data_IF_801197207494
#
_entry.id   IF_801197207494
#
_cell.length_a   1.000
_cell.length_b   1.000
_cell.length_c   1.000
_cell.angle_alpha   90.00
_cell.angle_beta   90.00
_cell.angle_gamma   90.00
#
_symmetry.space_group_name_H-M   'P 1'
#
loop_
_entity.id
_entity.type
_entity.pdbx_description
1 polymer ?
#
# COMPACT_ATOMS: atom_id res chain seq x y z
N UNK A 1 -10.34 3.23 27.67
CA UNK A 1 -9.28 3.30 26.19
C UNK A 1 -10.39 3.19 25.96
N UNK A 2 -10.67 4.17 24.84
CA UNK A 2 -11.39 4.02 23.53
C UNK A 2 -11.25 3.12 22.75
N UNK A 3 -12.12 1.69 22.30
CA UNK A 3 -11.45 0.40 21.52
C UNK A 3 -11.97 1.62 20.13
N UNK A 4 -10.85 1.48 19.39
CA UNK A 4 -10.65 1.91 17.69
C UNK A 4 -11.55 1.13 17.04
N UNK A 5 -12.80 1.01 15.97
CA UNK A 5 -13.44 -0.28 15.64
C UNK A 5 -13.32 0.30 14.08
N UNK A 6 -12.42 1.07 14.15
CA UNK A 6 -11.87 1.23 12.23
C UNK A 6 -10.46 0.49 12.35
N UNK A 7 -10.77 -0.20 11.16
CA UNK A 7 -9.35 -0.26 10.51
C UNK A 7 -8.20 0.61 9.91
N UNK A 8 -6.72 0.60 10.17
CA UNK A 8 -6.07 1.76 9.42
C UNK A 8 -5.41 0.93 8.43
N UNK A 9 -5.61 2.04 7.00
CA UNK A 9 -5.32 1.95 5.72
C UNK A 9 -4.20 2.54 4.83
N UNK A 10 -3.21 1.55 4.53
CA UNK A 10 -1.94 2.27 4.10
C UNK A 10 -1.95 2.25 2.75
N UNK A 11 -1.66 3.34 2.06
CA UNK A 11 -1.44 3.27 1.07
C UNK A 11 0.21 3.75 0.27
N UNK A 12 0.56 4.23 -1.17
CA UNK A 12 1.75 4.33 -1.71
C UNK A 12 2.30 4.08 -2.25
N UNK A 13 3.29 4.27 -3.20
CA UNK A 13 4.20 3.90 -4.01
C UNK A 13 4.92 2.26 -3.24
N UNK A 14 5.20 1.62 -4.17
CA UNK A 14 5.99 0.73 -4.04
C UNK A 14 7.66 1.04 -3.65
N UNK A 15 7.88 0.20 -2.01
CA UNK A 15 9.04 0.54 -1.91
C UNK A 15 9.17 1.95 -0.63
N UNK A 16 7.47 2.41 -0.19
CA UNK A 16 7.49 3.42 0.92
C UNK A 16 7.22 2.58 2.19
N UNK A 17 7.49 1.44 2.27
CA UNK A 17 7.27 0.66 3.48
C UNK A 17 5.86 0.48 4.05
N UNK A 18 4.97 0.74 3.74
CA UNK A 18 3.74 -0.02 3.91
C UNK A 18 3.85 -1.15 4.98
N UNK A 19 4.28 -2.44 4.28
CA UNK A 19 4.37 -3.55 4.69
C UNK A 19 4.82 -3.89 6.23
N UNK A 20 6.08 -2.90 6.24
CA UNK A 20 6.73 -3.13 6.97
C UNK A 20 6.41 -2.32 8.43
N UNK A 21 5.54 -0.77 8.09
CA UNK A 21 4.86 -0.07 8.89
C UNK A 21 4.05 -0.58 9.51
N UNK A 22 3.00 -0.99 8.51
CA UNK A 22 1.48 -2.13 8.56
C UNK A 22 2.07 -2.51 10.13
N UNK A 23 2.90 -3.99 9.90
CA UNK A 23 3.01 -4.78 10.96
C UNK A 23 3.35 -4.30 12.14
N UNK A 24 4.50 -3.05 12.57
CA UNK A 24 4.70 -2.46 13.78
C UNK A 24 3.04 -2.00 14.35
N UNK A 25 2.66 -1.46 12.84
CA UNK A 25 1.52 -0.53 14.04
C UNK A 25 0.67 -1.80 14.47
N UNK A 26 0.04 -2.89 13.54
CA UNK A 26 -0.72 -3.82 13.80
C UNK A 26 -0.18 -4.66 15.41
N UNK A 27 0.63 -4.79 15.60
CA UNK A 27 1.67 -5.03 16.40
C UNK A 27 1.49 -4.45 18.32
N UNK A 28 1.36 -2.88 17.96
CA UNK A 28 1.06 -2.18 18.88
C UNK A 28 0.08 -1.69 19.53
N UNK A 29 -1.09 -1.94 18.25
CA UNK A 29 -2.62 -1.86 18.64
C UNK A 29 -3.13 -3.36 18.49
N UNK A 30 -2.36 -4.54 18.82
CA UNK A 30 -3.07 -5.61 18.81
C UNK A 30 -3.84 -5.91 17.89
N UNK A 31 -3.62 -5.24 16.89
CA UNK A 31 -4.83 -5.58 14.74
C UNK A 31 -4.13 -6.93 14.28
N UNK A 32 -4.80 -6.99 13.08
CA UNK A 32 -4.60 -8.27 12.03
C UNK A 32 -3.89 -7.46 10.77
N UNK A 33 -2.70 -7.88 10.91
CA UNK A 33 -2.18 -7.49 9.73
C UNK A 33 -2.26 -7.96 8.27
N UNK A 34 -3.00 -7.23 7.48
CA UNK A 34 -2.93 -7.64 5.85
C UNK A 34 -2.68 -7.25 4.88
N UNK A 35 -1.80 -7.59 3.91
CA UNK A 35 -1.68 -7.09 2.82
C UNK A 35 -1.78 -7.77 1.00
N UNK A 36 -2.90 -6.58 1.00
CA UNK A 36 -3.78 -6.96 -0.43
C UNK A 36 -3.27 -7.65 -1.23
N UNK A 37 -1.99 -7.60 -1.35
CA UNK A 37 -1.02 -8.18 -2.45
C UNK A 37 -1.02 -9.64 -2.29
N UNK A 38 -1.05 -10.09 -0.81
CA UNK A 38 -0.62 -11.27 -0.50
C UNK A 38 -2.09 -11.79 -0.58
N UNK A 39 -3.25 -10.85 -0.40
CA UNK A 39 -4.76 -11.93 -0.71
C UNK A 39 -5.13 -12.09 -1.83
N UNK A 40 -4.29 -11.25 -2.72
CA UNK A 40 -4.69 -11.70 -4.34
C UNK A 40 -3.89 -13.00 -4.91
N UNK A 41 -2.53 -13.14 -4.45
CA UNK A 41 -1.48 -14.20 -4.59
C UNK A 41 -2.49 -15.31 -3.90
N UNK A 42 -2.53 -15.11 -2.73
CA UNK A 42 -3.44 -16.72 -2.04
C UNK A 42 -4.86 -17.36 -2.59
N UNK A 43 -5.36 -15.99 -3.28
CA UNK A 43 -6.83 -16.27 -3.95
C UNK A 43 -6.72 -16.30 -5.30
N UNK A 44 -5.89 -16.10 -6.16
CA UNK A 44 -5.53 -16.47 -7.59
C UNK A 44 -4.50 -17.39 -7.50
N UNK A 45 -4.17 -17.93 -6.46
CA UNK A 45 -3.14 -19.35 -6.55
C UNK A 45 -2.00 -19.15 -7.38
N UNK A 46 -1.45 -18.02 -7.93
CA UNK A 46 -0.19 -17.51 -8.56
C UNK A 46 0.36 -16.33 -8.02
N UNK A 47 1.52 -15.95 -8.75
CA UNK A 47 2.25 -14.76 -8.41
C UNK A 47 2.34 -13.71 -8.40
N UNK A 48 1.62 -12.31 -8.72
CA UNK A 48 1.41 -10.91 -9.19
C UNK A 48 2.39 -10.71 -10.18
N UNK A 49 3.85 -11.03 -10.69
CA UNK A 49 4.69 -11.40 -11.76
C UNK A 49 4.39 -12.22 -13.18
N UNK A 50 3.63 -13.06 -12.51
CA UNK A 50 2.49 -14.41 -13.50
C UNK A 50 1.30 -13.46 -13.52
N UNK A 51 0.34 -13.32 -12.85
CA UNK A 51 -0.80 -12.21 -13.41
C UNK A 51 -0.51 -11.52 -14.43
N UNK A 52 0.56 -10.28 -13.95
CA UNK A 52 0.62 -9.69 -14.89
C UNK A 52 1.41 -9.89 -16.33
N UNK A 53 2.07 -10.99 -16.50
CA UNK A 53 2.61 -11.54 -17.94
C UNK A 53 1.30 -12.59 -18.65
N UNK A 54 0.79 -13.07 -17.80
CA UNK A 54 -0.66 -13.82 -18.83
C UNK A 54 -1.76 -13.30 -19.17
N UNK A 55 -2.14 -12.09 -17.91
CA UNK A 55 -3.56 -11.90 -17.99
C UNK A 55 -3.49 -10.03 -18.03
N UNK A 56 -2.17 -9.32 -18.25
CA UNK A 56 -1.85 -8.18 -18.05
C UNK A 56 -2.55 -7.27 -16.93
N UNK A 57 -2.21 -5.68 -16.77
CA UNK A 57 -2.51 -4.77 -15.64
C UNK A 57 -3.84 -4.78 -15.67
N UNK A 58 -4.59 -4.72 -16.11
CA UNK A 58 -6.50 -4.80 -16.15
C UNK A 58 -7.30 -5.68 -15.74
N UNK A 59 -6.68 -6.31 -15.83
CA UNK A 59 -6.73 -8.03 -15.10
C UNK A 59 -6.55 -8.19 -13.63
N UNK A 60 -5.14 -7.74 -13.31
CA UNK A 60 -4.79 -7.37 -11.83
C UNK A 60 -5.30 -6.04 -11.27
N UNK A 61 -5.88 -5.01 -11.91
CA UNK A 61 -6.29 -4.22 -11.21
C UNK A 61 -8.43 -4.43 -10.84
N UNK A 62 -8.76 -5.55 -11.34
CA UNK A 62 -9.80 -5.93 -11.08
C UNK A 62 -9.23 -7.11 -9.96
N UNK A 63 -8.32 -7.68 -9.59
CA UNK A 63 -8.18 -8.87 -8.63
C UNK A 63 -7.85 -7.74 -7.32
N UNK A 64 -7.44 -6.24 -7.66
CA UNK A 64 -6.71 -5.36 -6.47
C UNK A 64 -8.15 -4.96 -5.96
N UNK A 65 -9.19 -5.00 -6.92
CA UNK A 65 -10.42 -4.62 -6.31
C UNK A 65 -11.25 -5.46 -5.79
N UNK A 66 -11.09 -6.65 -6.25
CA UNK A 66 -11.68 -7.67 -5.44
C UNK A 66 -10.97 -7.74 -3.56
N UNK A 67 -9.83 -7.78 -4.37
CA UNK A 67 -8.80 -7.66 -2.46
C UNK A 67 -9.69 -6.73 -1.61
N UNK A 68 -9.40 -5.46 -2.05
CA UNK A 68 -10.30 -4.72 -1.65
C UNK A 68 -11.69 -4.64 -1.10
N UNK A 69 -12.74 -5.00 -1.23
CA UNK A 69 -13.94 -5.66 -1.34
C UNK A 69 -13.62 -6.72 0.07
N UNK A 70 -13.18 -7.69 -0.48
CA UNK A 70 -12.92 -8.36 1.13
C UNK A 70 -12.13 -8.21 2.08
N UNK A 71 -11.53 -7.25 2.12
CA UNK A 71 -10.88 -6.51 3.38
C UNK A 71 -11.71 -5.68 3.76
N UNK A 72 -12.35 -4.65 3.48
CA UNK A 72 -13.39 -4.25 3.67
C UNK A 72 -14.66 -4.80 4.26
N UNK A 73 -14.92 -6.18 4.46
CA UNK A 73 -16.08 -6.50 5.53
C UNK A 73 -15.42 -7.19 6.96
N UNK A 74 -13.68 -6.41 7.21
CA UNK A 74 -13.26 -6.91 8.14
C UNK A 74 -12.72 -5.64 9.18
N UNK A 75 -12.75 -6.07 10.30
CA UNK A 75 -12.40 -4.87 11.15
C UNK A 75 -11.35 -4.87 12.36
N UNK A 76 -10.48 -4.16 13.15
CA UNK A 76 -9.26 -4.63 14.07
C UNK A 76 -8.10 -4.73 13.06
N UNK A 77 -7.68 -3.94 11.76
CA UNK A 77 -6.98 -4.32 10.78
C UNK A 77 -6.33 -3.36 10.38
N UNK A 78 -4.84 -3.23 10.18
CA UNK A 78 -3.82 -2.37 9.41
C UNK A 78 -3.84 -3.12 8.03
N UNK A 79 -4.21 -2.44 6.96
CA UNK A 79 -4.76 -2.86 5.98
C UNK A 79 -3.55 -2.33 4.75
N UNK A 80 -2.61 -3.21 4.33
CA UNK A 80 -1.31 -2.15 3.56
C UNK A 80 -1.78 -2.94 2.06
N UNK A 81 -1.61 -1.70 1.49
CA UNK A 81 -2.57 -2.32 -0.49
C UNK A 81 -0.97 -2.08 -1.27
N UNK A 82 -1.55 -2.34 -2.43
CA UNK A 82 -0.40 -2.43 -3.87
C UNK A 82 -0.35 -1.16 -3.84
N UNK A 83 0.67 -0.49 -4.98
CA UNK A 83 0.82 0.72 -5.06
C UNK A 83 -0.17 1.51 -6.18
N UNK A 84 -0.82 0.56 -7.02
CA UNK A 84 -1.79 1.05 -7.74
C UNK A 84 -3.38 1.32 -7.34
N UNK A 85 -3.57 0.40 -6.55
CA UNK A 85 -5.05 0.53 -5.84
C UNK A 85 -5.57 2.01 -5.46
N UNK A 86 -5.30 3.05 -5.46
CA UNK A 86 -5.83 4.28 -5.65
C UNK A 86 -5.85 4.81 -6.97
N UNK A 87 -5.51 4.06 -8.17
CA UNK A 87 -5.83 4.19 -9.30
C UNK A 87 -7.36 4.06 -9.96
N UNK A 88 -8.02 3.25 -9.37
CA UNK A 88 -9.56 3.45 -9.28
C UNK A 88 -10.52 4.39 -8.09
N UNK A 89 -10.93 5.29 -8.00
CA UNK A 89 -11.44 5.87 -7.30
C UNK A 89 -12.68 5.31 -6.55
N UNK A 90 -13.18 4.37 -6.94
CA UNK A 90 -14.12 3.30 -6.21
C UNK A 90 -13.25 2.11 -4.59
N UNK A 91 -12.42 2.01 -5.29
CA UNK A 91 -11.09 1.56 -4.38
C UNK A 91 -11.18 2.33 -3.34
N UNK A 92 -10.67 3.89 -3.07
CA UNK A 92 -10.42 4.69 -2.05
C UNK A 92 -11.77 5.07 -1.63
N UNK A 93 -12.94 4.87 -1.83
CA UNK A 93 -14.11 5.60 -1.54
C UNK A 93 -14.64 4.34 -0.66
N UNK A 94 -14.60 3.02 -1.11
CA UNK A 94 -14.81 1.73 -0.02
C UNK A 94 -13.53 1.71 1.03
N UNK A 95 -12.39 2.04 0.85
CA UNK A 95 -11.30 2.38 2.17
C UNK A 95 -11.53 3.14 3.19
N UNK A 96 -12.19 4.25 2.62
CA UNK A 96 -12.36 5.83 3.54
C UNK A 96 -14.13 5.26 4.40
N UNK A 97 -14.49 4.05 3.50
CA UNK A 97 -15.49 3.89 5.10
C UNK A 97 -15.28 2.47 5.69
N UNK A 98 -14.12 2.31 6.03
CA UNK A 98 -13.58 1.21 7.24
C UNK A 98 -12.53 1.76 7.93
N UNK A 99 -12.06 3.04 7.83
CA UNK A 99 -10.93 3.56 8.44
C UNK A 99 -10.07 4.78 7.79
N UNK A 100 -9.24 5.51 8.56
CA UNK A 100 -8.34 6.49 7.81
C UNK A 100 -7.38 5.86 6.73
N UNK A 101 -7.18 6.61 5.70
CA UNK A 101 -5.98 6.06 4.65
C UNK A 101 -4.89 6.97 5.25
N UNK A 102 -3.92 6.53 5.20
CA UNK A 102 -2.71 7.01 4.83
C UNK A 102 -1.26 6.51 4.15
N UNK A 103 -1.17 7.96 3.71
CA UNK A 103 -0.28 7.57 2.00
C UNK A 103 0.94 7.51 2.65
N UNK A 104 1.84 7.09 2.65
CA UNK A 104 3.75 6.38 2.71
C UNK A 104 4.09 7.16 1.50
N UNK A 105 4.89 8.46 1.59
CA UNK A 105 5.74 9.00 0.77
C UNK A 105 7.45 8.60 1.07
N UNK A 106 7.75 8.76 -0.19
CA UNK A 106 9.51 8.43 0.07
C UNK A 106 9.87 9.25 -1.31
N UNK A 107 11.18 10.14 -1.21
CA UNK A 107 11.71 10.29 -2.34
C UNK A 107 12.21 9.30 -3.65
N UNK A 108 12.16 9.41 -4.56
CA UNK A 108 13.02 8.33 -5.92
C UNK A 108 13.83 7.65 -5.98
N UNK A 109 14.93 8.11 -5.13
CA UNK A 109 16.23 7.46 -4.74
C UNK A 109 15.93 6.56 -3.68
N UNK A 110 15.50 6.71 -2.78
CA UNK A 110 15.07 6.07 -1.48
C UNK A 110 14.20 5.12 -1.95
N UNK A 111 12.90 5.27 -2.64
CA UNK A 111 12.12 4.23 -3.07
C UNK A 111 12.93 2.97 -3.82
N UNK A 112 13.81 3.73 -4.92
CA UNK A 112 15.04 2.70 -5.78
C UNK A 112 16.03 1.83 -4.62
N UNK A 113 16.30 2.35 -3.92
CA UNK A 113 17.63 1.70 -2.77
C UNK A 113 16.81 1.09 -2.23
N UNK A 114 15.39 0.88 -1.19
CA UNK A 114 14.61 -0.37 -1.16
C UNK A 114 14.11 -1.34 -2.05
N UNK A 115 13.79 -1.05 -3.54
CA UNK A 115 13.21 -2.17 -4.33
C UNK A 115 14.59 -2.62 -5.42
N UNK A 116 15.29 -2.17 -5.69
CA UNK A 116 16.39 -2.90 -6.33
C UNK A 116 17.21 -3.74 -6.32
N UNK A 117 17.06 -4.66 -5.12
CA UNK A 117 17.41 -6.25 -5.33
C UNK A 117 16.17 -6.84 -5.18
N UNK A 118 15.17 -6.43 -5.66
CA UNK A 118 13.83 -6.95 -5.74
C UNK A 118 13.23 -7.44 -7.18
N UNK A 119 13.42 -8.94 -7.76
CA UNK A 119 12.46 -9.15 -8.85
C UNK A 119 11.76 -9.07 -9.09
N UNK A 120 10.10 -9.14 -8.20
CA UNK A 120 9.00 -8.60 -8.01
C UNK A 120 8.27 -8.02 -8.63
N UNK A 121 9.04 -7.08 -8.80
CA UNK A 121 8.49 -5.79 -9.53
C UNK A 121 7.86 -5.63 -10.91
N UNK A 122 7.33 -5.88 -11.65
CA UNK A 122 7.03 -5.99 -12.94
C UNK A 122 7.16 -4.57 -13.83
N UNK A 123 6.19 -3.62 -12.92
CA UNK A 123 6.25 -2.52 -13.25
C UNK A 123 8.21 -1.31 -13.69
N UNK A 124 9.14 -1.78 -13.12
CA UNK A 124 10.16 -1.61 -13.06
C UNK A 124 11.42 -2.00 -13.36
N UNK A 125 11.17 -2.80 -14.53
CA UNK A 125 11.48 -3.93 -15.61
C UNK A 125 12.38 -2.90 -16.80
N UNK A 126 13.68 -3.05 -16.98
CA UNK A 126 13.98 -2.62 -18.13
C UNK A 126 15.25 -1.69 -17.96
N UNK A 127 15.55 -0.85 -18.72
CA UNK A 127 16.18 0.27 -18.40
C UNK A 127 15.68 1.47 -17.97
N UNK A 128 16.70 2.21 -17.22
CA UNK A 128 16.04 3.40 -16.14
C UNK A 128 15.32 3.28 -15.55
N UNK A 129 15.68 2.66 -14.40
CA UNK A 129 14.39 2.48 -13.09
C UNK A 129 14.22 3.42 -12.51
N UNK A 130 14.98 4.37 -12.20
CA UNK A 130 15.12 5.52 -11.29
C UNK A 130 13.79 6.33 -12.41
N UNK A 131 14.31 6.76 -13.29
CA UNK A 131 12.97 7.86 -13.89
C UNK A 131 11.83 7.03 -14.39
N UNK A 132 11.90 5.83 -14.37
CA UNK A 132 10.31 5.44 -14.37
C UNK A 132 9.62 5.49 -12.62
N UNK A 133 11.03 4.92 -12.04
CA UNK A 133 9.85 5.53 -10.85
C UNK A 133 9.18 7.12 -10.61
N UNK A 134 10.22 8.11 -11.14
CA UNK A 134 10.12 8.94 -10.88
C UNK A 134 8.45 9.50 -12.03
N UNK A 135 8.63 9.15 -13.21
CA UNK A 135 7.14 9.30 -14.15
C UNK A 135 5.82 8.32 -13.60
N UNK A 136 6.19 7.29 -12.95
CA UNK A 136 4.84 6.82 -12.07
C UNK A 136 4.69 7.35 -10.66
N UNK A 137 5.34 7.87 -10.27
CA UNK A 137 5.09 8.77 -8.79
C UNK A 137 4.52 10.12 -9.20
N UNK A 138 4.99 10.64 -10.40
CA UNK A 138 4.40 11.73 -10.78
C UNK A 138 2.63 11.78 -11.75
N UNK A 139 2.64 10.85 -12.39
CA UNK A 139 1.64 10.12 -12.92
C UNK A 139 0.54 9.90 -11.62
N UNK A 140 1.07 9.17 -10.58
CA UNK A 140 0.41 8.74 -9.01
C UNK A 140 0.03 9.80 -8.12
N UNK A 141 0.65 10.74 -8.36
CA UNK A 141 0.65 11.69 -7.07
C UNK A 141 -0.97 12.42 -7.62
N UNK A 142 -1.79 12.55 -8.44
CA UNK A 142 -2.97 13.05 -7.81
C UNK A 142 -3.68 12.39 -6.91
N UNK A 143 -3.48 10.78 -7.36
CA UNK A 143 -4.19 10.01 -6.68
C UNK A 143 -4.08 9.72 -5.17
N UNK A 144 -2.70 9.96 -4.95
CA UNK A 144 -2.07 9.78 -3.44
C UNK A 144 -2.53 10.50 -2.72
N UNK A 145 -2.73 11.93 -3.31
CA UNK A 145 -2.98 13.13 -2.54
C UNK A 145 -5.03 13.49 -1.44
N UNK A 146 -5.52 12.21 -2.36
CA UNK A 146 -6.43 11.79 -1.79
C UNK A 146 -6.99 10.99 -0.20
N UNK A 147 -6.02 10.90 -0.09
CA UNK A 147 -5.35 10.05 1.64
C UNK A 147 -6.23 11.05 2.50
N UNK A 148 -5.80 10.74 3.48
CA UNK A 148 -6.37 11.57 4.57
C UNK A 148 -5.21 12.18 5.15
N UNK A 149 -4.07 11.36 5.19
CA UNK A 149 -2.97 11.93 5.95
C UNK A 149 -1.80 11.44 4.64
N UNK A 150 -0.91 12.46 4.52
CA UNK A 150 0.57 12.06 4.37
C UNK A 150 1.66 11.93 5.02
N UNK A 151 2.03 10.58 5.22
CA UNK A 151 3.09 10.70 5.99
C UNK A 151 4.65 10.61 5.49
N UNK A 152 5.93 11.16 5.65
CA UNK A 152 6.72 11.13 4.92
C UNK A 152 7.61 10.04 5.40
N UNK A 153 8.47 8.66 4.30
CA UNK A 153 9.66 7.67 5.38
C UNK A 153 10.65 7.75 5.31
N UNK A 154 10.84 8.84 4.20
CA UNK A 154 12.49 8.67 3.58
C UNK A 154 13.34 9.05 5.14
N UNK A 155 14.66 8.29 5.32
CA UNK A 155 15.31 8.77 6.27
C UNK A 155 14.86 8.80 7.89
N UNK A 156 13.40 8.34 7.85
CA UNK A 156 12.57 7.92 9.47
C UNK A 156 12.47 6.25 9.60
N UNK A 157 13.23 5.86 10.97
CA UNK A 157 12.61 4.89 11.40
C UNK A 157 11.03 4.11 10.99
N UNK A 158 10.62 2.68 11.11
CA UNK A 158 9.59 2.23 10.58
C UNK A 158 8.56 2.36 11.80
N UNK A 159 9.69 2.52 13.12
CA UNK A 159 9.02 2.67 14.37
C UNK A 159 8.21 3.69 14.39
N UNK A 160 9.31 5.14 14.05
CA UNK A 160 8.86 6.21 14.31
C UNK A 160 7.53 6.54 13.30
N UNK A 161 7.48 6.16 12.03
CA UNK A 161 6.11 6.04 11.20
C UNK A 161 5.15 5.84 11.49
N UNK A 162 5.21 4.11 12.90
CA UNK A 162 4.11 3.85 13.18
C UNK A 162 3.15 4.48 14.16
N UNK A 163 4.62 4.89 14.89
CA UNK A 163 4.28 6.16 16.20
C UNK A 163 3.01 7.17 15.91
N UNK A 164 4.14 7.74 14.42
CA UNK A 164 3.60 8.89 13.96
C UNK A 164 1.64 8.44 13.28
N UNK A 165 1.86 7.27 12.75
CA UNK A 165 0.33 6.96 12.40
C UNK A 165 -0.43 7.03 13.77
N UNK A 166 -0.62 6.36 14.78
CA UNK A 166 -0.56 6.09 15.69
C UNK A 166 -1.20 7.18 16.60
N UNK A 167 -0.81 8.11 16.46
CA UNK A 167 -1.15 9.40 17.10
C UNK A 167 -1.89 10.08 16.27
N UNK A 168 -2.42 9.96 14.98
CA UNK A 168 -3.56 10.64 14.15
C UNK A 168 -4.83 9.73 14.52
N UNK A 169 -4.92 8.65 15.55
CA UNK A 169 -6.06 7.80 15.80
C UNK A 169 -6.34 7.66 17.15
N UNK A 170 -5.48 7.86 18.08
CA UNK A 170 -5.86 8.74 19.61
C UNK A 170 -6.40 9.67 19.86
#
# INVERSE_FOLDING_TARGET
>A
MRQLSANIVLVGFMGTGKSAVGRVIAQKLEFHFIDTDDVIEQTSKAKISDIFAEHGEDYFRDLESQAVKSVALMKNQVVATGGGVVLRSSNIDLLRTVGPIFCLNATPKAIWDRVRSSRSRPLLRGPEPLKKIETLLDKRAPYYALADHQIETTGVSVDRVADEIISYIE
#
